data_IF_090512040234
#
_entry.id   IF_090512040234
#
_cell.length_a   1.000
_cell.length_b   1.000
_cell.length_c   1.000
_cell.angle_alpha   90.00
_cell.angle_beta   90.00
_cell.angle_gamma   90.00
#
_symmetry.space_group_name_H-M   'P 1'
#
loop_
_entity.id
_entity.type
_entity.pdbx_description
1 polymer ?
#
# COMPACT_ATOMS: atom_id res chain seq x y z
N UNK A 1 -12.89 0.74 -8.97
CA UNK A 1 -11.54 0.44 -7.81
C UNK A 1 -11.29 1.52 -7.03
N UNK A 2 -11.07 1.47 -5.62
CA UNK A 2 -10.99 2.66 -4.49
C UNK A 2 -9.38 2.93 -5.18
N UNK A 3 -8.99 4.19 -4.56
CA UNK A 3 -7.95 5.21 -4.76
C UNK A 3 -6.66 4.02 -3.56
N UNK A 4 -7.29 3.57 -2.68
CA UNK A 4 -6.51 3.35 -1.69
C UNK A 4 -5.88 1.82 -2.07
N UNK A 5 -6.88 0.67 -3.02
CA UNK A 5 -6.02 -0.01 -3.58
C UNK A 5 -5.32 0.15 -4.94
N UNK A 6 -5.70 1.52 -5.05
CA UNK A 6 -4.34 1.43 -6.35
C UNK A 6 -3.31 2.35 -5.96
N UNK A 7 -3.22 2.57 -4.85
CA UNK A 7 -2.22 3.34 -4.19
C UNK A 7 -1.43 2.15 -3.62
N UNK A 8 -1.93 1.03 -3.40
CA UNK A 8 -1.36 -0.73 -2.56
C UNK A 8 -0.45 -0.84 -3.93
N UNK A 9 -1.42 -0.92 -4.74
CA UNK A 9 -0.41 -1.74 -6.08
C UNK A 9 0.60 -1.07 -6.98
N UNK A 10 0.26 0.20 -6.58
CA UNK A 10 1.50 1.29 -7.17
C UNK A 10 2.68 1.55 -6.62
N UNK A 11 2.43 1.65 -4.83
CA UNK A 11 3.47 1.48 -4.22
C UNK A 11 4.04 -0.08 -3.72
N UNK A 12 3.50 -1.22 -4.37
CA UNK A 12 4.19 -2.86 -4.09
C UNK A 12 5.39 -2.63 -4.77
N UNK A 13 4.53 -2.56 -6.57
CA UNK A 13 5.19 -2.04 -7.49
C UNK A 13 6.59 -1.15 -7.37
N UNK A 14 6.51 0.04 -6.58
CA UNK A 14 7.66 0.77 -6.34
C UNK A 14 8.50 0.06 -5.38
N UNK A 15 8.19 -0.25 -4.54
CA UNK A 15 8.91 -1.04 -3.29
C UNK A 15 9.59 -2.46 -3.99
N UNK A 16 9.25 -3.12 -4.01
CA UNK A 16 9.84 -3.84 -5.13
C UNK A 16 10.96 -3.54 -6.06
N UNK A 17 10.93 -2.72 -6.86
CA UNK A 17 11.58 -2.10 -7.60
C UNK A 17 13.26 -1.72 -7.13
N UNK A 18 12.92 -1.18 -6.14
CA UNK A 18 14.11 -0.20 -5.30
C UNK A 18 14.73 -1.23 -3.96
N UNK A 19 13.17 -1.85 -3.30
CA UNK A 19 14.12 -3.05 -2.94
C UNK A 19 15.13 -4.20 -3.39
N UNK A 20 15.15 -4.25 -4.59
CA UNK A 20 15.84 -5.36 -5.47
C UNK A 20 17.14 -4.36 -5.51
N UNK A 21 17.29 -3.04 -5.72
CA UNK A 21 18.56 -2.09 -5.78
C UNK A 21 18.91 -2.26 -4.90
N UNK A 22 18.52 -1.71 -3.39
CA UNK A 22 18.75 -1.67 -2.04
C UNK A 22 19.56 -3.12 -1.56
N UNK A 23 18.93 -4.67 -2.04
CA UNK A 23 19.68 -5.54 -1.64
C UNK A 23 20.90 -5.57 -2.52
N UNK A 24 21.24 -5.01 -3.81
CA UNK A 24 22.12 -4.93 -4.27
C UNK A 24 23.56 -4.27 -3.79
N UNK A 25 23.02 -3.30 -2.96
CA UNK A 25 24.01 -2.64 -2.20
C UNK A 25 23.47 -0.84 -2.87
N UNK A 26 22.47 -0.52 -3.18
CA UNK A 26 22.35 0.81 -3.28
C UNK A 26 21.40 1.30 -1.90
N UNK A 27 22.17 1.94 -1.35
CA UNK A 27 21.90 2.79 0.02
C UNK A 27 20.53 3.87 -0.44
N UNK A 28 20.73 4.10 -1.40
CA UNK A 28 19.77 5.34 -1.84
C UNK A 28 17.97 4.69 -2.06
N UNK A 29 18.28 3.64 -2.83
CA UNK A 29 17.29 2.91 -3.17
C UNK A 29 16.18 1.99 -1.70
N UNK A 30 17.32 2.29 -0.66
CA UNK A 30 16.58 1.64 0.58
C UNK A 30 15.79 2.92 1.25
N UNK A 31 16.41 4.03 0.79
CA UNK A 31 15.35 5.44 1.21
C UNK A 31 13.96 5.38 0.65
N UNK A 32 13.78 5.09 -0.77
CA UNK A 32 12.68 4.58 -1.44
C UNK A 32 11.68 3.69 -1.44
N UNK A 33 12.79 2.35 -0.51
CA UNK A 33 12.08 1.18 -0.58
C UNK A 33 11.12 2.05 1.00
N UNK A 34 11.88 2.18 1.55
CA UNK A 34 11.54 2.76 2.86
C UNK A 34 9.89 3.35 2.73
N UNK A 35 9.99 4.72 2.03
CA UNK A 35 9.22 5.85 1.55
C UNK A 35 7.78 4.93 0.96
N UNK A 36 7.90 4.04 -0.12
CA UNK A 36 6.84 3.21 -0.73
C UNK A 36 6.23 1.78 0.11
N UNK A 37 7.02 1.82 1.38
CA UNK A 37 6.56 1.06 2.15
C UNK A 37 5.67 2.05 3.45
N UNK A 38 6.16 3.33 3.66
CA UNK A 38 5.35 3.70 4.18
C UNK A 38 3.79 4.58 4.06
N UNK A 39 4.20 4.54 2.74
CA UNK A 39 2.66 5.22 1.72
C UNK A 39 1.72 4.14 1.45
N UNK A 40 2.22 2.89 1.23
CA UNK A 40 1.23 1.52 1.48
C UNK A 40 0.99 1.50 2.70
N UNK A 41 1.33 1.78 3.94
CA UNK A 41 1.11 1.05 5.31
C UNK A 41 -0.66 2.04 5.03
N UNK A 42 -0.34 3.34 5.36
CA UNK A 42 -1.12 4.24 4.87
C UNK A 42 -2.69 3.73 4.02
N UNK A 43 -2.27 3.66 2.81
CA UNK A 43 -3.49 2.53 2.24
C UNK A 43 -3.54 1.73 2.51
N UNK A 44 -2.88 0.93 3.20
CA UNK A 44 -3.43 -0.64 3.66
C UNK A 44 -4.47 -0.20 4.91
N UNK A 45 -4.37 0.83 5.62
CA UNK A 45 -4.77 1.36 6.51
C UNK A 45 -6.46 1.54 5.96
N UNK A 46 -6.55 2.54 5.21
CA UNK A 46 -7.52 3.23 4.61
C UNK A 46 -8.43 2.36 4.01
N UNK A 47 -8.24 1.27 3.22
CA UNK A 47 -8.40 0.08 2.66
C UNK A 47 -9.57 -0.87 3.87
N UNK A 48 -8.36 -1.31 4.75
CA UNK A 48 -9.42 -2.03 6.15
C UNK A 48 -10.41 -1.54 6.30
N UNK A 49 -10.46 -0.08 6.30
CA UNK A 49 -11.38 0.89 6.86
C UNK A 49 -12.48 0.46 6.17
N UNK A 50 -12.24 0.63 4.74
CA UNK A 50 -13.30 0.70 3.68
C UNK A 50 -13.90 -0.49 3.28
N UNK A 51 -13.44 -1.53 3.66
CA UNK A 51 -14.14 -2.59 3.95
C UNK A 51 -14.86 -3.28 4.99
N UNK A 52 -14.49 -2.33 6.56
CA UNK A 52 -15.31 -2.78 7.74
C UNK A 52 -16.36 -2.02 7.34
N UNK A 53 -16.24 -0.49 6.82
CA UNK A 53 -17.62 0.35 6.42
C UNK A 53 -18.70 -0.61 5.09
N UNK A 54 -18.07 -1.02 4.10
CA UNK A 54 -18.40 -1.79 3.22
C UNK A 54 -19.40 -2.85 3.65
N UNK A 55 -18.78 -3.29 4.58
CA UNK A 55 -19.61 -5.06 5.67
C UNK A 55 -20.38 -4.04 5.96
N UNK A 56 -20.40 -2.82 6.21
CA UNK A 56 -21.65 -2.36 8.28
C UNK A 56 -22.73 -2.29 6.61
N UNK A 57 -22.45 -1.72 5.93
CA UNK A 57 -23.52 -0.98 4.86
C UNK A 57 -24.08 -2.19 4.34
N UNK A 58 -23.65 -3.75 3.74
CA UNK A 58 -24.60 -4.61 3.31
C UNK A 58 -25.23 -5.14 4.59
N UNK A 59 -24.32 -4.85 5.87
CA UNK A 59 -25.23 -5.71 6.64
C UNK A 59 -26.57 -5.36 6.85
N UNK A 60 -26.38 -3.94 7.19
CA UNK A 60 -27.81 -2.90 7.35
C UNK A 60 -28.62 -3.26 5.84
N UNK A 61 -28.23 -3.24 4.96
CA UNK A 61 -28.86 -3.78 3.50
C UNK A 61 -29.98 -5.00 3.64
N UNK A 62 -29.95 -5.66 4.46
CA UNK A 62 -30.68 -6.48 4.76
C UNK A 62 -32.07 -6.36 6.01
#
# INVERSE_FOLDING_TARGET
>A
MSESVKTIEEQFAAWQTEDAKFSKGNNAAGARARKALSEMAKAIKARRNEITAEKNARKEAK
#
